data_IF_786822585304
#
_entry.id   IF_786822585304
#
_cell.length_a   1.000
_cell.length_b   1.000
_cell.length_c   1.000
_cell.angle_alpha   90.00
_cell.angle_beta   90.00
_cell.angle_gamma   90.00
#
_symmetry.space_group_name_H-M   'P 1'
#
loop_
_entity.id
_entity.type
_entity.pdbx_description
1 polymer ?
#
# COMPACT_ATOMS: atom_id res chain seq x y z
N UNK A 1 -61.32 89.28 14.02
CA UNK A 1 -60.29 89.61 12.32
C UNK A 1 -58.92 89.05 13.39
N UNK A 2 -58.13 87.61 13.41
CA UNK A 2 -58.53 86.82 12.11
C UNK A 2 -58.63 85.27 12.90
N UNK A 3 -59.51 84.52 13.04
CA UNK A 3 -59.64 83.54 11.25
C UNK A 3 -57.97 82.75 11.22
N UNK A 4 -58.37 81.48 11.46
CA UNK A 4 -58.68 80.32 11.02
C UNK A 4 -58.01 79.47 10.15
N UNK A 5 -57.29 78.47 10.53
CA UNK A 5 -58.09 77.26 10.88
C UNK A 5 -56.05 76.30 10.92
N UNK A 6 -56.45 74.95 11.87
CA UNK A 6 -56.81 74.50 12.14
C UNK A 6 -56.79 73.80 13.49
N UNK A 7 -57.25 72.88 14.20
CA UNK A 7 -57.84 71.55 14.49
C UNK A 7 -56.89 70.28 13.56
N UNK A 8 -56.97 69.06 14.04
CA UNK A 8 -57.30 68.37 15.03
C UNK A 8 -56.13 67.48 15.97
N UNK A 9 -56.63 67.28 16.78
CA UNK A 9 -57.06 66.47 17.90
C UNK A 9 -57.08 64.68 17.69
N UNK A 10 -56.85 63.72 18.62
CA UNK A 10 -57.18 62.61 18.62
C UNK A 10 -55.77 61.68 19.29
N UNK A 11 -55.99 60.53 19.54
CA UNK A 11 -55.46 59.61 20.26
C UNK A 11 -56.29 58.49 20.17
N UNK A 12 -56.45 57.83 19.28
CA UNK A 12 -56.81 55.84 19.57
C UNK A 12 -56.37 55.20 18.83
N UNK A 13 -56.15 53.37 18.66
CA UNK A 13 -55.28 52.34 18.55
C UNK A 13 -55.78 52.38 17.22
N UNK A 14 -54.86 52.07 16.32
CA UNK A 14 -55.14 50.73 15.14
C UNK A 14 -53.85 50.10 15.40
N UNK A 15 -53.49 48.42 15.20
CA UNK A 15 -52.55 48.19 15.26
C UNK A 15 -52.09 47.60 13.71
N UNK A 16 -50.06 48.20 14.29
CA UNK A 16 -49.40 47.77 12.75
C UNK A 16 -47.84 48.05 13.89
N UNK A 17 -46.97 46.82 13.18
CA UNK A 17 -45.88 46.69 13.97
C UNK A 17 -44.73 47.98 14.07
N UNK A 18 -43.90 47.71 15.15
CA UNK A 18 -42.76 47.90 15.49
C UNK A 18 -42.03 47.83 17.14
N UNK A 19 -41.86 46.64 16.28
CA UNK A 19 -40.54 46.09 18.26
C UNK A 19 -39.54 46.95 17.83
N UNK A 20 -39.20 48.02 18.21
CA UNK A 20 -37.67 49.00 18.13
C UNK A 20 -36.94 48.16 19.10
N UNK A 21 -36.43 47.31 19.00
CA UNK A 21 -34.79 46.98 19.60
C UNK A 21 -34.33 47.79 18.93
N UNK A 22 -33.74 48.46 20.28
CA UNK A 22 -32.60 49.76 20.33
C UNK A 22 -31.25 48.25 20.21
N UNK A 23 -31.24 48.03 18.99
CA UNK A 23 -29.75 47.51 18.91
C UNK A 23 -28.56 48.70 19.02
N UNK A 24 -28.32 48.68 20.29
CA UNK A 24 -27.29 49.62 20.53
C UNK A 24 -25.90 49.10 19.92
N UNK A 25 -25.50 49.28 18.86
CA UNK A 25 -24.47 49.13 18.46
C UNK A 25 -22.81 50.06 18.92
N UNK A 26 -22.74 49.22 20.04
CA UNK A 26 -21.10 49.97 20.61
C UNK A 26 -20.45 49.50 19.56
N UNK A 27 -19.55 50.90 19.13
CA UNK A 27 -18.26 50.75 18.42
C UNK A 27 -17.42 50.44 19.16
N UNK A 28 -16.47 49.64 18.95
CA UNK A 28 -15.11 49.29 19.12
C UNK A 28 -14.52 50.36 19.57
N UNK A 29 -13.50 50.44 20.68
CA UNK A 29 -13.01 51.82 21.06
C UNK A 29 -11.51 51.44 20.52
N UNK A 30 -10.93 52.87 20.13
CA UNK A 30 -9.20 52.20 19.70
C UNK A 30 -8.44 53.10 20.39
N UNK A 31 -8.60 52.97 22.05
CA UNK A 31 -8.18 53.60 23.33
C UNK A 31 -6.28 53.17 23.59
N UNK A 32 -6.40 51.68 23.20
CA UNK A 32 -5.06 50.98 23.80
C UNK A 32 -5.25 49.55 22.35
N UNK A 33 -3.85 49.21 22.58
CA UNK A 33 -3.34 47.97 21.29
C UNK A 33 -4.19 46.71 22.36
N UNK A 34 -4.66 46.20 20.67
CA UNK A 34 -5.12 44.99 21.73
C UNK A 34 -4.67 43.97 22.12
N UNK A 35 -4.99 42.66 22.29
CA UNK A 35 -4.43 41.64 23.26
C UNK A 35 -4.21 40.69 22.07
N UNK A 36 -3.12 39.21 22.86
CA UNK A 36 -2.59 38.53 22.14
C UNK A 36 -3.59 37.76 21.44
N UNK A 37 -3.70 37.33 20.18
CA UNK A 37 -4.60 36.36 19.27
C UNK A 37 -4.78 34.99 20.25
N UNK A 38 -5.70 33.89 20.31
CA UNK A 38 -5.76 33.02 21.50
C UNK A 38 -5.74 31.53 20.10
N UNK A 39 -5.78 30.99 20.83
CA UNK A 39 -6.00 29.15 20.25
C UNK A 39 -5.30 29.07 19.10
N UNK A 40 -3.52 29.58 19.34
CA UNK A 40 -2.88 29.64 18.10
C UNK A 40 -2.08 28.11 17.83
N UNK A 41 -2.59 27.51 16.33
CA UNK A 41 -2.32 26.44 16.04
C UNK A 41 -1.40 26.26 14.20
N UNK A 42 -1.19 25.23 14.23
CA UNK A 42 -0.58 25.20 13.00
C UNK A 42 -0.12 23.94 12.04
N UNK A 43 -0.51 23.99 10.80
CA UNK A 43 0.02 22.77 9.79
C UNK A 43 1.31 22.96 8.88
N UNK A 44 1.95 22.25 9.10
CA UNK A 44 3.59 22.15 8.15
C UNK A 44 3.05 21.64 6.80
N UNK A 45 3.71 21.88 5.67
CA UNK A 45 4.13 20.79 4.23
C UNK A 45 5.71 21.06 4.07
N UNK A 46 6.01 20.61 3.10
CA UNK A 46 7.66 20.92 2.37
C UNK A 46 7.69 22.31 1.98
N UNK A 47 7.35 22.86 2.19
CA UNK A 47 7.58 24.25 1.37
C UNK A 47 6.43 25.66 2.04
N UNK A 48 5.55 25.14 2.92
CA UNK A 48 4.94 26.25 3.00
C UNK A 48 3.91 25.63 4.74
N UNK A 49 3.98 26.71 5.39
CA UNK A 49 3.27 26.15 6.82
C UNK A 49 1.79 27.42 6.61
N UNK A 50 0.77 26.66 7.42
CA UNK A 50 -0.41 27.30 7.50
C UNK A 50 -0.72 27.47 8.99
N UNK A 51 -1.11 28.60 9.28
CA UNK A 51 -1.42 29.17 10.90
C UNK A 51 -2.98 29.02 11.21
N UNK A 52 -3.39 29.24 12.00
CA UNK A 52 -5.18 29.63 12.41
C UNK A 52 -4.96 29.91 13.79
N UNK A 53 -5.85 30.77 14.10
CA UNK A 53 -6.10 31.47 15.52
C UNK A 53 -7.18 32.41 15.45
N UNK A 54 -7.88 32.20 16.90
CA UNK A 54 -9.17 33.05 16.97
C UNK A 54 -8.47 34.76 17.50
N UNK A 55 -9.74 35.59 17.66
CA UNK A 55 -9.01 37.22 17.56
C UNK A 55 -9.12 36.83 18.97
N UNK A 56 -8.83 38.03 19.93
CA UNK A 56 -8.68 38.15 21.08
C UNK A 56 -9.61 38.12 21.89
N UNK A 57 -10.33 37.90 23.22
CA UNK A 57 -11.26 37.45 24.00
C UNK A 57 -11.42 38.78 24.19
N UNK A 58 -10.76 40.35 23.84
CA UNK A 58 -11.43 41.68 23.69
C UNK A 58 -11.85 41.96 22.08
N UNK A 59 -12.07 41.34 21.83
CA UNK A 59 -12.30 42.09 20.07
C UNK A 59 -13.80 42.82 20.15
N UNK A 60 -14.90 42.82 21.55
CA UNK A 60 -15.77 43.32 21.15
C UNK A 60 -15.59 44.57 22.11
N UNK A 61 -14.59 44.55 22.82
CA UNK A 61 -14.43 45.99 23.47
C UNK A 61 -14.04 46.95 22.61
N UNK A 62 -12.12 46.62 22.26
CA UNK A 62 -11.08 47.23 21.61
C UNK A 62 -11.26 46.31 20.37
N UNK A 63 -11.27 47.34 19.35
CA UNK A 63 -11.17 47.45 18.01
C UNK A 63 -9.83 46.47 17.21
N UNK A 64 -10.16 46.04 16.86
CA UNK A 64 -8.90 44.80 16.11
C UNK A 64 -8.72 45.49 14.40
N UNK A 65 -7.91 45.62 13.76
CA UNK A 65 -7.97 46.12 12.11
C UNK A 65 -7.35 44.82 11.81
N UNK A 66 -6.41 43.94 12.71
CA UNK A 66 -5.82 42.84 11.75
C UNK A 66 -4.89 42.31 12.70
N UNK A 67 -3.89 41.20 11.73
CA UNK A 67 -3.21 40.80 12.73
C UNK A 67 -1.51 40.90 11.65
N UNK A 68 -0.35 41.07 12.42
CA UNK A 68 0.62 40.91 12.18
C UNK A 68 1.64 39.61 12.45
N UNK A 69 2.19 38.67 11.45
CA UNK A 69 2.55 37.62 11.65
C UNK A 69 4.52 38.10 10.70
N UNK A 70 5.09 37.77 12.23
CA UNK A 70 6.84 38.07 12.27
C UNK A 70 7.52 36.73 11.85
N UNK A 71 7.99 36.23 10.98
CA UNK A 71 8.48 34.96 11.08
C UNK A 71 10.04 34.87 10.66
N UNK A 72 10.82 33.67 10.65
CA UNK A 72 12.01 33.56 10.38
C UNK A 72 13.04 32.25 10.58
N UNK A 73 14.03 31.95 10.40
CA UNK A 73 15.11 31.09 10.88
C UNK A 73 15.43 31.42 12.27
N UNK A 74 15.59 30.64 13.11
CA UNK A 74 16.58 31.33 14.01
C UNK A 74 15.80 32.86 14.89
N UNK A 75 15.70 33.61 14.26
CA UNK A 75 14.72 34.84 14.61
C UNK A 75 13.76 35.13 13.55
N UNK A 76 12.73 35.84 14.24
CA UNK A 76 11.08 36.47 13.46
C UNK A 76 11.60 37.73 12.71
N UNK A 77 12.26 37.68 11.58
CA UNK A 77 12.85 38.04 10.79
C UNK A 77 12.18 38.89 9.39
N UNK A 78 11.10 38.20 9.17
CA UNK A 78 10.32 38.98 8.16
C UNK A 78 9.16 38.82 8.95
N UNK A 79 8.22 39.77 8.08
CA UNK A 79 7.25 40.54 8.87
C UNK A 79 5.93 40.20 7.19
N UNK A 80 4.60 39.81 7.58
CA UNK A 80 3.55 39.99 6.86
C UNK A 80 2.20 40.54 7.93
N UNK A 81 2.01 41.36 7.00
CA UNK A 81 0.46 42.33 7.46
C UNK A 81 -0.83 41.91 7.09
N UNK A 82 -1.79 41.45 7.75
CA UNK A 82 -3.13 40.55 7.49
C UNK A 82 -4.13 41.88 8.11
N UNK A 83 -4.75 42.37 6.79
CA UNK A 83 -5.97 43.57 7.43
C UNK A 83 -7.33 42.92 7.69
N UNK A 84 -8.33 42.82 8.34
CA UNK A 84 -9.50 42.51 8.40
C UNK A 84 -9.32 41.88 9.94
N UNK A 85 -9.91 42.36 10.54
CA UNK A 85 -10.51 41.55 12.23
C UNK A 85 -11.26 39.99 11.76
N UNK A 86 -11.40 39.83 11.14
CA UNK A 86 -12.43 38.27 11.03
C UNK A 86 -11.40 37.56 10.29
N UNK A 87 -10.08 37.53 9.82
CA UNK A 87 -9.25 36.95 9.28
C UNK A 87 -8.71 35.90 10.67
N UNK A 88 -8.65 34.82 10.46
CA UNK A 88 -8.57 33.80 11.05
C UNK A 88 -7.62 32.46 11.27
N UNK A 89 -6.54 33.08 9.66
CA UNK A 89 -6.21 31.70 9.17
C UNK A 89 -5.60 32.50 8.01
N UNK A 90 -3.93 31.71 8.08
CA UNK A 90 -2.70 32.72 6.76
C UNK A 90 -2.04 31.60 6.28
N UNK A 91 -1.28 31.07 5.17
CA UNK A 91 -0.49 30.20 4.73
C UNK A 91 0.84 30.88 4.36
N UNK A 92 1.59 30.86 4.86
CA UNK A 92 3.06 31.15 4.54
C UNK A 92 3.91 30.48 3.99
N UNK A 93 4.12 30.85 2.20
CA UNK A 93 4.35 30.38 1.35
C UNK A 93 5.94 30.59 1.31
N UNK A 94 6.75 29.32 0.24
CA UNK A 94 8.10 29.71 0.02
C UNK A 94 8.91 29.32 0.93
N UNK A 95 8.74 28.62 2.13
CA UNK A 95 9.64 28.37 3.25
C UNK A 95 11.01 27.34 2.16
N UNK A 96 11.96 26.98 3.11
CA UNK A 96 12.60 26.16 3.10
C UNK A 96 12.34 24.85 3.63
N UNK A 97 12.36 23.39 2.75
CA UNK A 97 11.88 22.53 3.69
C UNK A 97 12.81 21.86 4.77
N UNK A 98 12.77 20.72 5.84
CA UNK A 98 12.94 20.60 6.84
C UNK A 98 14.11 21.43 7.48
N UNK A 99 13.29 22.86 7.66
CA UNK A 99 13.68 24.02 8.56
C UNK A 99 12.89 24.51 8.99
N UNK A 100 13.43 24.68 10.49
CA UNK A 100 12.96 25.18 12.13
C UNK A 100 12.80 26.59 11.58
N UNK A 101 11.69 27.09 11.76
CA UNK A 101 10.86 28.60 11.96
C UNK A 101 10.72 29.19 13.08
N UNK A 102 11.28 30.25 13.61
CA UNK A 102 10.31 30.87 14.78
C UNK A 102 9.28 31.94 14.16
N UNK A 103 7.87 31.78 14.94
CA UNK A 103 6.92 32.83 14.31
C UNK A 103 6.68 33.20 16.01
N UNK A 104 6.31 34.61 15.36
CA UNK A 104 5.77 35.71 16.62
C UNK A 104 4.47 36.05 15.70
N UNK A 105 3.08 35.99 16.34
CA UNK A 105 1.82 36.33 15.87
C UNK A 105 1.45 37.59 17.13
N UNK A 106 0.73 38.37 16.24
CA UNK A 106 0.24 39.59 16.79
C UNK A 106 -1.23 40.49 16.53
N UNK A 107 -2.28 40.81 17.26
CA UNK A 107 -3.54 41.52 16.52
C UNK A 107 -2.73 42.96 17.00
N UNK A 108 -3.41 43.80 15.62
CA UNK A 108 -2.92 45.08 15.46
C UNK A 108 -4.10 46.31 15.52
N UNK A 109 -4.00 47.79 15.92
CA UNK A 109 -5.11 48.55 15.42
C UNK A 109 -4.10 50.08 15.22
N UNK A 110 -4.83 51.34 15.48
CA UNK A 110 -4.36 52.31 15.20
C UNK A 110 -3.91 53.18 16.29
N UNK A 111 -4.13 52.59 17.59
CA UNK A 111 -3.65 53.07 18.87
C UNK A 111 -2.16 53.35 19.23
N UNK A 112 -1.91 54.17 20.31
CA UNK A 112 -0.38 54.63 20.33
C UNK A 112 0.14 53.49 21.22
N UNK A 113 1.13 52.54 20.07
CA UNK A 113 1.79 51.44 21.04
C UNK A 113 2.26 50.37 19.29
N UNK A 114 3.10 49.75 19.83
CA UNK A 114 3.36 48.57 18.79
C UNK A 114 1.77 47.33 18.50
N UNK A 115 2.48 46.74 17.54
CA UNK A 115 1.31 45.50 17.85
C UNK A 115 0.86 44.68 19.34
N UNK A 116 0.09 43.91 19.30
CA UNK A 116 -0.22 43.09 20.89
C UNK A 116 1.32 42.87 21.44
N UNK A 117 0.83 41.83 22.70
CA UNK A 117 2.01 40.84 22.77
C UNK A 117 2.20 39.57 22.39
N UNK A 118 2.95 38.84 22.12
CA UNK A 118 3.22 38.02 20.89
C UNK A 118 3.23 36.77 20.97
N UNK A 119 2.31 36.03 20.55
CA UNK A 119 1.77 34.51 20.24
C UNK A 119 3.67 34.13 19.94
N UNK A 120 4.50 33.35 20.76
CA UNK A 120 5.63 32.90 19.99
C UNK A 120 5.75 31.18 20.23
N UNK A 121 6.33 31.02 18.88
CA UNK A 121 5.77 29.23 18.48
C UNK A 121 7.23 28.90 17.75
N UNK A 122 7.39 27.44 17.59
CA UNK A 122 8.18 27.29 16.60
C UNK A 122 7.29 26.18 15.33
N UNK A 123 8.15 26.44 14.11
CA UNK A 123 7.29 24.92 13.23
C UNK A 123 8.51 24.77 12.09
N UNK A 124 8.47 23.52 12.10
CA UNK A 124 9.33 22.41 11.28
C UNK A 124 8.48 22.26 10.23
N UNK A 125 9.40 22.32 8.56
CA UNK A 125 8.75 22.15 7.10
C UNK A 125 8.98 20.75 7.14
N UNK A 126 8.16 19.88 6.30
CA UNK A 126 8.53 18.41 5.97
C UNK A 126 9.87 18.83 4.93
N UNK A 127 10.27 17.31 4.76
CA UNK A 127 11.31 17.09 4.16
C UNK A 127 10.59 17.22 2.52
N UNK A 128 11.95 18.43 2.16
CA UNK A 128 11.62 18.46 0.56
C UNK A 128 11.05 17.25 -0.10
N UNK A 129 10.10 17.28 -1.23
CA UNK A 129 9.48 16.25 -1.75
C UNK A 129 10.10 16.62 -3.25
N UNK A 130 11.08 16.27 -4.21
CA UNK A 130 11.42 16.67 -4.93
C UNK A 130 10.60 16.25 -6.16
N UNK A 131 10.87 17.18 -7.22
CA UNK A 131 10.21 17.88 -8.65
C UNK A 131 9.50 16.23 -9.24
N UNK A 132 10.41 14.76 -9.11
CA UNK A 132 9.41 13.91 -9.53
C UNK A 132 8.67 13.06 -8.43
N UNK A 133 9.02 13.23 -7.23
CA UNK A 133 8.27 12.46 -6.05
C UNK A 133 7.01 13.43 -5.68
N UNK A 134 6.93 14.63 -6.62
CA UNK A 134 5.49 15.86 -6.68
C UNK A 134 4.47 14.93 -7.60
N UNK A 135 5.07 14.51 -8.42
CA UNK A 135 4.13 13.44 -9.58
C UNK A 135 3.72 12.03 -9.07
N UNK A 136 4.39 11.57 -7.71
CA UNK A 136 3.55 9.79 -7.39
C UNK A 136 2.02 10.39 -6.67
N UNK A 137 1.21 9.56 -7.22
CA UNK A 137 0.10 9.49 -7.07
C UNK A 137 -0.48 8.14 -6.70
N UNK A 138 -0.19 7.24 -5.59
CA UNK A 138 -0.36 6.06 -5.39
C UNK A 138 -2.09 5.74 -5.17
N UNK A 139 -2.16 4.69 -6.09
CA UNK A 139 -3.88 4.18 -6.00
C UNK A 139 -3.85 3.17 -4.69
N UNK A 140 -4.78 3.20 -3.99
CA UNK A 140 -4.94 1.81 -3.45
C UNK A 140 -5.09 0.63 -3.52
N UNK A 141 -4.33 -0.34 -3.02
CA UNK A 141 -5.00 -2.02 -3.33
C UNK A 141 -6.12 -1.97 -3.54
N UNK A 142 -6.37 -3.27 -4.89
CA UNK A 142 -7.53 -3.35 -4.85
C UNK A 142 -7.32 -5.03 -4.75
N UNK A 143 -8.94 -5.93 -5.45
CA UNK A 143 -9.12 -7.20 -5.57
C UNK A 143 -8.77 -7.88 -3.96
N UNK A 144 -8.44 -6.81 -2.80
CA UNK A 144 -8.57 -7.94 -1.56
C UNK A 144 -9.35 -8.89 -1.58
N UNK A 145 -8.59 -10.30 -0.98
CA UNK A 145 -9.29 -11.59 -0.34
C UNK A 145 -8.79 -12.05 0.69
N UNK A 146 -9.09 -12.06 1.56
CA UNK A 146 -8.94 -12.63 2.95
C UNK A 146 -9.80 -13.90 3.14
N UNK A 147 -9.22 -15.07 2.88
CA UNK A 147 -9.67 -16.75 3.66
C UNK A 147 -8.93 -17.14 5.09
N UNK A 148 -9.91 -16.97 6.16
CA UNK A 148 -9.41 -17.95 7.26
C UNK A 148 -9.48 -19.69 6.59
N UNK A 149 -7.96 -19.90 7.59
CA UNK A 149 -7.47 -21.05 6.73
C UNK A 149 -7.57 -22.12 7.95
N UNK A 150 -7.31 -21.72 9.06
CA UNK A 150 -7.09 -22.22 10.62
C UNK A 150 -8.06 -21.60 11.62
N UNK A 151 -8.35 -22.10 13.05
CA UNK A 151 -8.48 -21.02 13.88
C UNK A 151 -8.04 -19.89 14.28
N UNK A 152 -6.56 -20.09 13.98
CA UNK A 152 -5.82 -18.88 14.55
C UNK A 152 -5.14 -17.88 13.66
N UNK A 153 -5.23 -18.17 11.78
CA UNK A 153 -4.97 -17.79 11.02
C UNK A 153 -5.77 -16.80 9.62
N UNK A 154 -5.48 -16.41 8.86
CA UNK A 154 -6.08 -15.39 8.01
C UNK A 154 -4.94 -15.37 6.56
N UNK A 155 -5.24 -15.97 6.02
CA UNK A 155 -4.35 -16.07 4.80
C UNK A 155 -4.70 -14.70 3.77
N UNK A 156 -4.45 -13.83 3.27
CA UNK A 156 -4.52 -12.12 2.85
C UNK A 156 -3.61 -12.00 1.48
N UNK A 157 -4.59 -11.89 0.31
CA UNK A 157 -4.03 -11.32 -1.41
C UNK A 157 -4.97 -10.21 -1.49
N UNK A 158 -4.15 -9.79 -2.33
CA UNK A 158 -4.57 -8.10 -3.32
C UNK A 158 -3.96 -8.21 -4.40
N UNK A 159 -4.20 -7.01 -5.40
CA UNK A 159 -3.60 -6.79 -6.05
C UNK A 159 -2.73 -4.92 -6.51
N UNK A 160 -1.39 -5.34 -6.80
CA UNK A 160 -0.93 -3.68 -6.90
C UNK A 160 -0.96 -2.97 -8.12
N UNK A 161 -2.44 -1.77 -8.52
CA UNK A 161 -2.31 -1.41 -9.66
C UNK A 161 -0.81 -0.55 -9.92
N UNK A 162 -0.53 -0.39 -9.24
CA UNK A 162 0.61 0.87 -8.74
C UNK A 162 1.93 0.25 -9.99
N UNK A 163 1.83 -0.92 -9.80
CA UNK A 163 2.84 -1.56 -10.80
C UNK A 163 3.33 -1.26 -11.81
N UNK A 164 2.43 -1.24 -12.68
CA UNK A 164 2.29 -0.81 -14.32
C UNK A 164 2.72 0.58 -14.75
N UNK A 165 2.82 1.36 -13.68
CA UNK A 165 2.88 3.13 -13.13
C UNK A 165 4.42 3.17 -13.39
N UNK A 166 4.59 2.95 -11.88
CA UNK A 166 5.85 2.84 -11.02
C UNK A 166 6.84 1.95 -11.60
N UNK A 167 6.67 1.01 -11.94
CA UNK A 167 7.96 -0.21 -12.23
C UNK A 167 9.01 0.09 -13.08
N UNK A 168 9.21 0.92 -14.25
CA UNK A 168 9.35 0.69 -15.12
C UNK A 168 9.64 2.41 -15.96
N UNK A 169 9.17 3.25 -14.89
CA UNK A 169 8.68 4.66 -14.72
C UNK A 169 10.26 5.72 -14.97
N UNK A 170 10.08 6.09 -16.05
CA UNK A 170 11.06 7.06 -16.47
C UNK A 170 11.96 7.52 -16.09
N UNK A 171 12.10 7.91 -14.87
CA UNK A 171 13.16 8.07 -13.14
C UNK A 171 13.11 7.39 -12.46
N UNK A 172 14.39 6.87 -12.56
CA UNK A 172 15.22 5.80 -11.89
C UNK A 172 15.06 5.97 -10.49
N UNK A 173 15.12 7.68 -9.70
CA UNK A 173 14.62 7.68 -8.52
C UNK A 173 13.21 7.28 -7.95
N UNK A 174 12.71 7.54 -8.62
CA UNK A 174 10.69 6.80 -8.94
C UNK A 174 10.86 5.11 -9.05
N UNK A 175 11.67 4.70 -9.77
CA UNK A 175 11.68 3.01 -10.07
C UNK A 175 12.37 2.99 -8.39
N UNK A 176 13.69 2.84 -8.13
CA UNK A 176 14.69 2.74 -7.00
C UNK A 176 13.70 2.81 -5.55
N UNK A 177 12.09 3.89 -5.36
CA UNK A 177 11.46 4.20 -4.44
C UNK A 177 10.63 3.07 -4.73
N UNK A 178 9.75 2.55 -5.61
CA UNK A 178 8.92 2.15 -5.73
C UNK A 178 9.34 0.10 -6.11
N UNK A 179 10.66 -0.05 -5.99
CA UNK A 179 11.44 -1.30 -5.96
C UNK A 179 11.36 -1.60 -4.58
N UNK A 180 10.97 -0.38 -3.55
CA UNK A 180 11.52 -0.28 -1.91
C UNK A 180 10.33 -0.28 -1.56
N UNK A 181 9.30 -0.60 -2.26
CA UNK A 181 7.81 -0.07 -1.47
C UNK A 181 6.93 -0.81 -0.58
N UNK A 182 6.31 -1.04 0.39
CA UNK A 182 5.69 -2.03 1.05
C UNK A 182 4.05 -1.56 1.50
N UNK A 183 3.72 -3.00 1.74
CA UNK A 183 2.55 -2.70 2.35
C UNK A 183 1.93 -2.57 3.61
N UNK A 184 1.17 -2.03 4.30
CA UNK A 184 1.08 -1.98 5.69
C UNK A 184 -0.20 -2.68 5.98
N UNK A 185 -0.53 -3.59 6.44
CA UNK A 185 -1.94 -4.33 7.06
C UNK A 185 -2.10 -3.94 8.54
N UNK A 186 -3.21 -3.12 8.63
CA UNK A 186 -3.87 -2.55 9.78
C UNK A 186 -4.80 -4.04 9.56
N UNK A 187 -5.02 -4.35 11.36
CA UNK A 187 -6.06 -5.42 11.05
C UNK A 187 -6.28 -5.63 12.87
N UNK A 188 -7.39 -6.55 13.09
CA UNK A 188 -8.11 -6.48 14.80
C UNK A 188 -9.20 -7.08 14.82
N UNK A 189 -9.99 -7.45 15.84
CA UNK A 189 -11.43 -8.31 16.05
C UNK A 189 -12.01 -6.54 15.38
N UNK A 190 -13.15 -6.83 14.86
CA UNK A 190 -14.75 -6.28 14.36
C UNK A 190 -14.68 -4.72 15.09
N UNK A 191 -14.82 -4.28 14.57
CA UNK A 191 -15.52 -2.45 15.40
C UNK A 191 -14.16 -2.32 16.55
N UNK A 192 -13.08 -2.98 17.00
CA UNK A 192 -12.11 -3.24 17.80
C UNK A 192 -11.32 -1.74 17.18
N UNK A 193 -11.56 -0.72 18.65
CA UNK A 193 -9.84 0.50 18.50
C UNK A 193 -9.02 -0.36 18.91
N UNK A 194 -8.50 -1.29 18.93
CA UNK A 194 -7.20 -1.90 19.60
C UNK A 194 -6.84 -3.14 17.52
N UNK A 195 -6.58 -1.61 16.98
CA UNK A 195 -5.77 -2.84 15.78
C UNK A 195 -4.66 -2.86 15.60
N UNK A 196 -3.89 -4.14 15.38
CA UNK A 196 -2.34 -4.68 15.09
C UNK A 196 -2.10 -4.00 13.86
N UNK A 197 -0.87 -4.07 13.30
CA UNK A 197 -0.04 -4.04 12.07
C UNK A 197 0.94 -4.82 12.16
N UNK A 198 0.76 -5.27 10.49
CA UNK A 198 2.27 -6.07 9.91
C UNK A 198 2.62 -5.91 8.64
N UNK A 199 3.54 -5.67 8.05
CA UNK A 199 3.96 -5.02 6.84
C UNK A 199 4.40 -6.25 5.95
N UNK A 200 4.35 -6.14 5.04
CA UNK A 200 4.77 -6.94 3.44
C UNK A 200 5.05 -6.38 2.08
N UNK A 201 6.34 -6.93 1.96
CA UNK A 201 7.04 -6.71 0.44
C UNK A 201 5.84 -6.78 -0.93
N UNK A 202 5.41 -8.11 -0.64
CA UNK A 202 4.89 -8.75 -2.18
C UNK A 202 3.27 -8.43 -1.24
N UNK A 203 1.86 -8.69 -2.50
CA UNK A 203 1.05 -8.21 -2.49
C UNK A 203 -0.02 -9.56 -1.84
N UNK A 204 0.27 -10.12 -0.33
CA UNK A 204 0.41 -11.10 0.41
C UNK A 204 0.69 -10.80 1.34
N UNK A 205 -0.14 -11.34 2.57
CA UNK A 205 0.54 -11.57 3.68
C UNK A 205 -0.24 -13.04 4.94
N UNK A 206 0.15 -13.67 5.78
CA UNK A 206 -0.07 -14.31 6.17
C UNK A 206 -0.37 -13.63 7.87
N UNK A 207 -1.62 -13.71 8.34
CA UNK A 207 -2.28 -12.96 9.77
C UNK A 207 -1.47 -14.42 10.59
N UNK A 208 -1.62 -14.38 11.86
CA UNK A 208 -1.31 -15.94 13.04
C UNK A 208 -1.41 -15.23 14.37
N UNK A 209 -1.81 -16.20 15.18
CA UNK A 209 -2.15 -15.78 16.63
C UNK A 209 -3.60 -15.55 16.58
N UNK A 210 -4.14 -15.45 15.58
CA UNK A 210 -5.17 -15.00 16.41
C UNK A 210 -6.83 -15.76 16.88
N UNK A 211 -7.51 -15.26 17.00
CA UNK A 211 -8.65 -15.64 18.25
C UNK A 211 -9.51 -16.60 17.13
N UNK A 212 -10.09 -17.72 17.65
CA UNK A 212 -10.89 -18.67 16.78
C UNK A 212 -12.21 -18.36 16.80
N UNK A 213 -13.18 -18.43 16.24
CA UNK A 213 -14.63 -17.93 15.97
C UNK A 213 -14.75 -16.45 15.45
N UNK A 214 -14.21 -15.54 15.52
CA UNK A 214 -14.00 -14.33 15.65
C UNK A 214 -13.95 -13.74 14.72
N UNK A 215 -14.77 -12.32 13.99
CA UNK A 215 -14.57 -11.84 13.18
C UNK A 215 -13.97 -10.65 13.19
N UNK A 216 -12.22 -10.73 12.09
CA UNK A 216 -11.52 -9.79 11.67
C UNK A 216 -12.04 -8.56 10.53
N UNK A 217 -11.09 -7.47 11.17
CA UNK A 217 -11.46 -6.49 10.07
C UNK A 217 -10.03 -6.28 9.68
N UNK A 218 -9.92 -5.92 8.46
CA UNK A 218 -8.48 -5.90 7.45
C UNK A 218 -8.92 -4.89 6.49
N UNK A 219 -7.51 -3.90 6.58
CA UNK A 219 -7.16 -2.79 5.63
C UNK A 219 -5.69 -2.60 5.28
N UNK A 220 -5.61 -2.55 3.97
CA UNK A 220 -4.10 -2.20 3.72
C UNK A 220 -3.91 -1.16 2.49
N UNK A 221 -2.42 -0.29 2.87
CA UNK A 221 -2.14 0.41 2.04
C UNK A 221 -1.02 0.27 1.45
N UNK A 222 -0.82 1.13 0.47
CA UNK A 222 1.21 1.13 0.02
C UNK A 222 1.81 2.12 0.96
N UNK A 223 2.81 2.08 0.73
CA UNK A 223 4.15 2.93 1.44
C UNK A 223 5.12 2.82 0.78
N UNK A 224 5.47 4.39 0.42
CA UNK A 224 7.27 4.26 -0.47
C UNK A 224 8.23 4.71 1.07
N UNK A 225 9.33 5.13 0.89
CA UNK A 225 10.31 4.97 1.64
C UNK A 225 10.81 6.36 2.42
N UNK A 226 9.97 7.38 1.28
CA UNK A 226 10.03 8.62 1.67
C UNK A 226 8.68 9.03 1.99
N UNK A 227 7.69 8.15 2.71
CA UNK A 227 7.02 8.09 3.46
C UNK A 227 5.40 8.40 2.50
N UNK A 228 5.53 8.87 1.07
CA UNK A 228 4.14 8.66 0.08
C UNK A 228 3.54 7.71 0.35
N UNK A 229 2.32 7.35 0.72
CA UNK A 229 1.25 6.29 0.89
C UNK A 229 0.05 6.70 -0.01
N UNK A 230 -0.31 5.45 -0.15
CA UNK A 230 -1.90 5.47 -0.67
C UNK A 230 -3.01 5.94 0.55
N UNK A 231 -4.26 5.97 0.14
CA UNK A 231 -5.85 5.69 1.25
C UNK A 231 -5.36 4.38 1.27
N UNK A 232 -6.14 4.30 2.37
CA UNK A 232 -6.69 2.40 2.78
C UNK A 232 -7.40 1.75 1.75
N UNK A 233 -6.98 0.57 2.18
CA UNK A 233 -8.74 0.14 0.85
C UNK A 233 -10.06 0.33 1.53
N UNK A 234 -11.02 -0.18 0.97
CA UNK A 234 -12.10 -0.44 1.66
C UNK A 234 -12.07 -1.71 2.74
N UNK A 235 -12.73 -1.61 3.87
CA UNK A 235 -12.51 -2.94 4.59
C UNK A 235 -13.49 -4.57 4.63
N UNK A 236 -11.99 -5.00 4.37
CA UNK A 236 -12.49 -6.79 4.62
C UNK A 236 -12.56 -7.23 5.68
N UNK A 237 -13.64 -7.96 5.56
CA UNK A 237 -14.43 -8.10 6.71
C UNK A 237 -14.80 -9.95 6.66
N UNK A 238 -13.73 -11.12 7.45
CA UNK A 238 -13.64 -12.27 7.46
C UNK A 238 -13.61 -12.74 9.02
N UNK A 239 -14.64 -14.14 9.14
CA UNK A 239 -13.97 -15.14 10.37
C UNK A 239 -13.29 -16.20 9.86
N UNK A 240 -12.31 -15.95 11.53
CA UNK A 240 -11.72 -17.23 11.55
C UNK A 240 -12.64 -18.72 11.99
N UNK A 241 -11.59 -19.93 11.54
CA UNK A 241 -12.12 -20.86 11.81
C UNK A 241 -12.83 -21.20 13.31
N UNK A 242 -13.49 -21.84 14.07
CA UNK A 242 -14.16 -22.11 15.33
C UNK A 242 -12.83 -24.15 15.72
N UNK A 243 -12.66 -23.50 16.73
CA UNK A 243 -12.09 -25.01 17.17
C UNK A 243 -13.11 -25.93 17.19
N UNK A 244 -12.71 -26.91 16.16
CA UNK A 244 -13.75 -28.43 15.91
C UNK A 244 -11.91 -28.85 16.37
N UNK A 245 -12.70 -29.35 17.44
CA UNK A 245 -11.65 -31.06 17.81
C UNK A 245 -11.89 -32.21 16.80
N UNK A 246 -11.48 -32.14 15.37
CA UNK A 246 -11.94 -32.86 14.50
C UNK A 246 -11.08 -34.28 14.53
N UNK A 247 -12.22 -35.44 14.69
CA UNK A 247 -11.82 -37.28 14.43
C UNK A 247 -11.41 -36.96 12.74
N UNK A 248 -10.46 -37.58 12.67
CA UNK A 248 -10.43 -37.63 11.08
C UNK A 248 -10.65 -38.48 9.72
N UNK A 249 -10.89 -37.36 9.35
CA UNK A 249 -11.36 -37.13 7.79
C UNK A 249 -10.66 -36.69 6.37
N UNK A 250 -9.79 -37.61 5.90
CA UNK A 250 -9.08 -37.02 5.01
C UNK A 250 -10.03 -37.29 3.62
N UNK A 251 -10.32 -35.86 3.10
CA UNK A 251 -10.92 -34.99 1.68
C UNK A 251 -9.08 -34.58 0.89
N UNK A 252 -8.87 -36.04 0.28
CA UNK A 252 -7.75 -35.42 -0.77
C UNK A 252 -8.07 -33.61 -1.69
N UNK A 253 -7.00 -33.36 -1.20
CA UNK A 253 -6.83 -31.86 -2.13
C UNK A 253 -5.51 -31.85 -3.05
N UNK A 254 -6.09 -31.16 -4.40
CA UNK A 254 -4.86 -31.67 -5.75
C UNK A 254 -4.77 -29.88 -5.69
N UNK A 255 -3.50 -29.25 -6.19
CA UNK A 255 -3.25 -28.23 -6.42
C UNK A 255 -2.64 -28.24 -7.85
N UNK A 256 -2.89 -27.31 -8.89
CA UNK A 256 -2.79 -27.10 -10.12
C UNK A 256 -2.20 -26.02 -10.68
N UNK A 257 -0.84 -25.79 -11.42
CA UNK A 257 -0.50 -24.31 -12.28
C UNK A 257 0.08 -25.07 -13.40
N UNK A 258 -1.00 -24.38 -14.15
CA UNK A 258 -0.44 -25.14 -16.36
C UNK A 258 -0.68 -23.55 -16.31
N UNK A 259 -0.36 -22.54 -15.54
CA UNK A 259 0.17 -21.39 -16.28
C UNK A 259 -0.93 -20.51 -16.97
N UNK A 260 -1.96 -20.72 -17.67
CA UNK A 260 -2.77 -20.22 -18.65
C UNK A 260 -3.79 -19.17 -17.87
N UNK A 261 -3.31 -18.63 -16.88
CA UNK A 261 -4.35 -18.06 -15.85
C UNK A 261 -3.39 -17.14 -15.22
N UNK A 262 -2.72 -16.02 -15.28
CA UNK A 262 -1.35 -15.80 -14.45
C UNK A 262 -2.39 -15.04 -12.77
N UNK A 263 -3.64 -14.63 -13.05
CA UNK A 263 -4.17 -14.41 -11.80
C UNK A 263 -4.70 -15.61 -10.90
N UNK A 264 -4.10 -16.88 -11.72
CA UNK A 264 -4.11 -17.86 -10.23
C UNK A 264 -2.75 -18.64 -10.37
N UNK A 265 -1.50 -17.23 -10.54
CA UNK A 265 -0.17 -18.04 -10.83
C UNK A 265 0.14 -17.89 -9.45
N UNK A 266 0.30 -19.32 -8.36
CA UNK A 266 0.94 -19.21 -7.20
C UNK A 266 1.92 -19.71 -6.79
N UNK A 267 2.81 -18.96 -8.23
CA UNK A 267 4.06 -18.86 -8.24
C UNK A 267 4.85 -17.50 -8.72
N UNK A 268 5.96 -17.10 -7.95
CA UNK A 268 6.80 -15.51 -8.21
C UNK A 268 8.20 -15.94 -8.34
N UNK A 269 8.67 -14.93 -8.72
CA UNK A 269 9.83 -15.29 -9.30
C UNK A 269 11.01 -14.26 -8.14
N UNK A 270 11.87 -14.99 -7.26
CA UNK A 270 12.54 -14.04 -6.39
C UNK A 270 13.15 -12.93 -6.70
N UNK A 271 12.65 -11.91 -5.89
CA UNK A 271 13.32 -10.10 -6.47
C UNK A 271 15.37 -10.59 -5.69
N UNK A 272 15.57 -11.47 -4.95
CA UNK A 272 16.87 -10.98 -4.71
C UNK A 272 17.69 -12.10 -5.66
N UNK A 273 16.94 -12.82 -6.76
CA UNK A 273 17.41 -13.84 -7.53
C UNK A 273 18.04 -12.78 -8.75
N UNK A 274 19.15 -12.99 -9.52
CA UNK A 274 19.44 -12.27 -10.19
C UNK A 274 18.98 -12.16 -11.80
N UNK A 275 18.47 -13.48 -11.99
CA UNK A 275 17.49 -13.92 -13.13
C UNK A 275 15.90 -14.64 -12.78
N UNK A 276 15.35 -13.56 -13.38
CA UNK A 276 13.75 -13.15 -13.22
C UNK A 276 12.58 -14.69 -14.14
N UNK A 277 12.08 -15.19 -13.27
CA UNK A 277 11.36 -15.99 -14.55
C UNK A 277 10.11 -15.05 -15.04
N UNK A 278 9.76 -15.24 -16.30
CA UNK A 278 8.73 -15.17 -16.93
C UNK A 278 7.86 -16.34 -17.93
N UNK A 279 6.47 -15.46 -17.64
CA UNK A 279 5.57 -16.18 -18.27
C UNK A 279 5.89 -16.00 -19.64
N UNK A 280 5.91 -16.95 -20.73
CA UNK A 280 5.72 -16.95 -22.09
C UNK A 280 4.24 -17.48 -23.14
N UNK A 281 4.07 -17.09 -24.39
CA UNK A 281 2.95 -17.26 -24.64
C UNK A 281 4.19 -18.73 -25.92
N UNK A 282 3.64 -19.81 -25.95
CA UNK A 282 4.43 -21.04 -26.49
C UNK A 282 4.10 -20.82 -28.33
N UNK A 283 3.38 -20.17 -28.26
CA UNK A 283 3.19 -20.12 -29.97
C UNK A 283 4.08 -19.04 -30.46
N UNK A 284 5.27 -18.39 -29.70
CA UNK A 284 6.69 -17.84 -29.86
C UNK A 284 7.69 -18.36 -30.38
N UNK A 285 7.30 -20.20 -30.01
CA UNK A 285 8.36 -20.28 -29.76
C UNK A 285 8.04 -22.19 -30.97
N UNK A 286 8.44 -22.22 -32.17
CA UNK A 286 7.71 -23.33 -32.65
C UNK A 286 8.59 -24.98 -32.45
N UNK A 287 8.85 -24.50 -31.48
CA UNK A 287 10.06 -25.60 -31.04
C UNK A 287 9.26 -26.64 -30.16
N UNK A 288 8.31 -25.29 -29.30
CA UNK A 288 7.46 -26.26 -28.10
C UNK A 288 6.31 -26.35 -28.22
N UNK A 289 5.76 -26.23 -29.51
CA UNK A 289 4.59 -26.66 -29.84
C UNK A 289 3.87 -27.57 -29.89
N UNK A 290 4.90 -28.78 -29.60
CA UNK A 290 4.49 -30.14 -29.27
C UNK A 290 3.19 -31.20 -28.18
N UNK A 291 3.28 -29.25 -26.64
CA UNK A 291 2.36 -29.63 -25.82
C UNK A 291 0.96 -28.29 -26.50
N UNK A 292 -0.43 -28.70 -25.83
CA UNK A 292 -0.97 -28.17 -26.12
C UNK A 292 -1.64 -26.82 -25.16
N UNK A 293 -0.27 -26.71 -24.31
CA UNK A 293 -0.12 -25.41 -23.28
C UNK A 293 0.22 -24.09 -24.55
N UNK A 294 -0.53 -23.16 -23.90
CA UNK A 294 -0.80 -21.79 -24.30
C UNK A 294 0.60 -20.81 -24.08
N UNK A 295 0.45 -21.14 -22.61
CA UNK A 295 1.41 -20.65 -21.73
C UNK A 295 2.57 -21.39 -20.88
N UNK A 296 3.52 -21.26 -20.78
CA UNK A 296 4.64 -21.92 -19.73
C UNK A 296 5.16 -20.79 -18.67
N UNK A 297 6.22 -21.02 -17.73
CA UNK A 297 7.34 -20.06 -17.00
C UNK A 297 8.82 -20.57 -17.62
N UNK A 298 9.82 -19.68 -18.20
CA UNK A 298 10.96 -19.54 -18.55
C UNK A 298 11.73 -19.10 -17.74
N UNK A 299 12.95 -19.86 -17.74
CA UNK A 299 14.29 -19.04 -17.50
C UNK A 299 15.69 -18.82 -18.29
N UNK A 300 16.13 -17.48 -18.54
CA UNK A 300 16.84 -17.66 -19.78
C UNK A 300 18.29 -16.36 -18.84
N UNK A 301 19.47 -16.81 -19.51
CA UNK A 301 20.56 -16.02 -18.97
C UNK A 301 21.46 -16.28 -20.45
N UNK A 302 22.40 -15.16 -20.61
CA UNK A 302 23.46 -15.42 -21.18
C UNK A 302 24.55 -15.70 -21.20
N UNK A 303 25.58 -15.91 -21.74
CA UNK A 303 27.21 -16.05 -20.85
C UNK A 303 27.41 -15.43 -19.86
N UNK A 304 27.20 -13.71 -19.91
CA UNK A 304 27.70 -12.51 -19.02
C UNK A 304 26.52 -12.56 -17.72
N UNK A 305 25.27 -12.75 -17.68
CA UNK A 305 24.65 -12.89 -16.57
C UNK A 305 24.79 -13.23 -15.44
N UNK A 306 24.45 -13.06 -14.33
CA UNK A 306 24.52 -14.01 -13.29
C UNK A 306 23.72 -14.98 -12.90
N UNK A 307 24.45 -16.10 -12.31
CA UNK A 307 24.37 -17.36 -12.42
C UNK A 307 23.35 -17.96 -11.90
N UNK A 308 21.79 -17.55 -11.34
CA UNK A 308 20.74 -18.36 -10.88
C UNK A 308 19.50 -17.33 -11.25
N UNK A 309 18.64 -18.50 -10.80
CA UNK A 309 17.15 -17.87 -11.04
C UNK A 309 16.80 -19.12 -9.94
N UNK A 310 15.24 -18.14 -9.10
CA UNK A 310 14.74 -18.77 -7.75
C UNK A 310 13.42 -19.04 -8.03
N UNK A 311 11.95 -19.84 -8.33
CA UNK A 311 10.94 -19.54 -8.42
C UNK A 311 10.20 -20.20 -6.98
N UNK A 312 9.60 -19.23 -6.45
CA UNK A 312 9.00 -19.84 -5.22
C UNK A 312 7.32 -19.73 -5.20
N UNK A 313 6.82 -21.05 -4.84
CA UNK A 313 5.02 -20.52 -4.26
C UNK A 313 4.95 -19.25 -3.63
N UNK A 314 3.51 -19.20 -2.84
CA UNK A 314 3.04 -18.57 -1.72
C UNK A 314 3.00 -20.06 -0.82
N UNK A 315 2.82 -19.25 0.33
CA UNK A 315 2.24 -20.44 1.31
C UNK A 315 1.43 -21.69 1.13
N UNK A 316 1.90 -22.90 0.79
CA UNK A 316 1.26 -23.93 0.51
C UNK A 316 0.65 -24.83 1.94
N UNK A 317 -0.30 -24.46 2.05
CA UNK A 317 -1.04 -25.69 3.73
C UNK A 317 -2.01 -26.30 3.28
N UNK A 318 -1.55 -27.48 4.06
CA UNK A 318 -2.22 -28.70 3.42
C UNK A 318 -1.78 -29.78 4.82
N UNK A 319 -3.07 -30.91 4.90
CA UNK A 319 -3.33 -31.33 6.32
C UNK A 319 -2.76 -33.06 6.25
N UNK A 320 -1.66 -33.45 4.95
CA UNK A 320 -1.32 -34.62 4.84
C UNK A 320 -0.50 -34.36 5.50
N UNK A 321 0.55 -35.69 5.45
CA UNK A 321 2.20 -36.18 5.74
C UNK A 321 2.60 -36.75 4.94
N UNK A 322 2.07 -36.59 3.72
CA UNK A 322 2.66 -37.78 2.36
C UNK A 322 2.11 -36.76 1.17
N UNK A 323 2.82 -36.64 0.03
CA UNK A 323 2.90 -35.34 -1.13
C UNK A 323 3.22 -36.10 -2.29
N UNK A 324 2.95 -35.58 -3.18
CA UNK A 324 3.53 -35.91 -4.88
C UNK A 324 3.85 -34.47 -5.40
N UNK A 325 5.07 -33.84 -5.64
CA UNK A 325 4.99 -32.64 -6.21
C UNK A 325 5.12 -33.23 -7.77
N UNK A 326 4.51 -32.73 -8.85
CA UNK A 326 4.87 -33.37 -10.30
C UNK A 326 5.13 -32.12 -11.14
N UNK A 327 5.95 -31.86 -12.02
CA UNK A 327 5.75 -30.84 -12.85
C UNK A 327 6.37 -31.32 -14.41
N UNK A 328 6.29 -30.48 -15.45
CA UNK A 328 6.84 -30.92 -17.12
C UNK A 328 8.23 -29.52 -17.00
N UNK A 329 9.00 -29.98 -16.77
CA UNK A 329 10.48 -29.24 -17.13
C UNK A 329 11.17 -29.40 -18.96
N UNK A 330 11.27 -28.61 -19.32
CA UNK A 330 12.03 -28.21 -20.68
C UNK A 330 13.81 -28.12 -21.01
N UNK A 331 14.23 -28.29 -21.25
CA UNK A 331 16.14 -27.63 -21.03
C UNK A 331 16.84 -27.84 -22.66
N UNK A 332 17.11 -26.62 -22.94
CA UNK A 332 17.67 -26.61 -24.21
C UNK A 332 19.36 -27.47 -23.97
N UNK A 333 19.58 -27.75 -25.06
CA UNK A 333 20.91 -28.69 -25.63
C UNK A 333 22.24 -28.01 -25.09
N UNK A 334 22.17 -26.86 -25.73
CA UNK A 334 23.44 -25.53 -24.39
C UNK A 334 23.61 -25.55 -23.04
N UNK A 335 22.31 -26.23 -22.29
CA UNK A 335 21.54 -25.04 -21.17
C UNK A 335 23.02 -26.39 -20.00
N UNK A 336 23.33 -25.45 -19.24
CA UNK A 336 24.34 -26.37 -17.97
C UNK A 336 24.22 -25.90 -16.71
N UNK A 337 24.21 -26.27 -16.10
CA UNK A 337 23.91 -26.34 -14.35
C UNK A 337 23.23 -27.33 -13.69
N UNK A 338 23.34 -26.79 -12.14
CA UNK A 338 21.91 -27.36 -11.35
C UNK A 338 20.68 -26.54 -11.58
N UNK A 339 19.86 -27.89 -10.75
CA UNK A 339 18.25 -27.56 -10.71
C UNK A 339 18.56 -28.49 -9.00
N UNK A 340 17.57 -27.43 -8.55
CA UNK A 340 16.88 -27.56 -7.22
C UNK A 340 16.15 -27.92 -6.63
N UNK A 341 14.98 -28.71 -6.16
CA UNK A 341 13.43 -28.42 -5.44
C UNK A 341 13.73 -29.02 -4.13
N UNK A 342 13.25 -27.62 -3.69
CA UNK A 342 12.91 -27.99 -1.71
C UNK A 342 11.68 -27.58 -1.51
N UNK A 343 11.64 -27.82 -0.38
CA UNK A 343 10.26 -26.95 0.53
C UNK A 343 11.40 -26.35 1.41
N UNK A 344 10.67 -24.85 1.43
CA UNK A 344 11.32 -23.64 2.16
C UNK A 344 10.43 -23.85 3.53
N UNK A 345 11.41 -23.58 4.93
CA UNK A 345 12.84 -22.90 5.00
C UNK A 345 14.14 -23.79 4.38
N UNK A 346 13.64 -25.32 5.02
CA UNK A 346 14.82 -26.28 4.88
C UNK A 346 14.90 -27.20 4.45
N UNK A 347 13.90 -28.14 4.09
CA UNK A 347 13.86 -29.18 3.82
C UNK A 347 14.13 -29.40 1.93
N UNK A 348 15.21 -30.06 1.42
CA UNK A 348 15.37 -30.60 0.00
C UNK A 348 14.99 -31.77 -0.22
N UNK A 349 14.74 -31.71 -1.51
CA UNK A 349 13.85 -33.04 -2.06
C UNK A 349 14.43 -33.49 -3.51
N UNK A 350 15.36 -32.78 -4.00
CA UNK A 350 16.25 -33.32 -5.07
C UNK A 350 17.33 -32.23 -5.23
N UNK A 351 18.20 -32.46 -5.37
CA UNK A 351 19.06 -31.36 -6.83
C UNK A 351 19.64 -32.39 -7.48
N UNK A 352 20.02 -31.99 -8.58
CA UNK A 352 20.83 -32.64 -9.92
C UNK A 352 21.05 -31.67 -10.74
N UNK A 353 21.95 -32.54 -12.15
CA UNK A 353 22.47 -31.61 -13.36
C UNK A 353 21.75 -31.53 -14.47
N UNK A 354 21.43 -30.19 -15.05
CA UNK A 354 20.53 -30.03 -16.39
C UNK A 354 21.60 -30.62 -17.44
N UNK A 355 22.56 -30.58 -17.26
CA UNK A 355 22.99 -32.03 -18.52
C UNK A 355 22.80 -33.52 -18.49
N UNK A 356 22.37 -33.87 -17.05
CA UNK A 356 22.11 -35.29 -17.38
C UNK A 356 20.45 -35.05 -17.71
N UNK A 357 19.81 -33.88 -17.76
CA UNK A 357 17.98 -34.12 -17.95
C UNK A 357 17.92 -33.97 -19.53
N UNK A 358 17.25 -35.09 -19.72
CA UNK A 358 16.66 -35.16 -21.82
C UNK A 358 16.76 -33.12 -21.75
N UNK A 359 17.21 -33.42 -23.32
CA UNK A 359 17.36 -32.28 -24.22
C UNK A 359 16.49 -32.32 -25.18
N UNK A 360 15.74 -30.96 -25.21
CA UNK A 360 15.15 -30.74 -26.42
C UNK A 360 13.96 -30.98 -26.67
N UNK A 361 13.30 -31.70 -25.68
CA UNK A 361 12.09 -32.22 -25.34
C UNK A 361 11.23 -31.89 -24.04
N UNK A 362 9.91 -31.91 -23.63
CA UNK A 362 9.74 -31.98 -22.38
C UNK A 362 9.44 -33.40 -21.68
N UNK A 363 10.08 -33.01 -20.04
CA UNK A 363 10.45 -34.49 -18.84
C UNK A 363 9.23 -34.18 -18.04
N UNK A 364 8.71 -35.17 -17.66
CA UNK A 364 7.50 -34.92 -16.66
C UNK A 364 8.88 -35.65 -15.26
N UNK A 365 9.06 -34.67 -14.62
CA UNK A 365 9.63 -34.77 -12.84
C UNK A 365 8.44 -34.76 -12.33
N UNK A 366 8.45 -35.86 -11.24
CA UNK A 366 7.37 -36.61 -10.63
C UNK A 366 8.72 -37.06 -8.74
N UNK A 367 8.07 -36.14 -7.90
CA UNK A 367 8.77 -36.47 -6.66
C UNK A 367 7.72 -36.33 -5.26
N UNK A 368 7.94 -38.11 -4.80
CA UNK A 368 7.12 -38.13 -3.47
C UNK A 368 8.10 -37.74 -2.67
N UNK A 369 7.15 -36.71 -1.83
CA UNK A 369 8.03 -36.18 -0.23
C UNK A 369 6.75 -36.16 0.65
N UNK A 370 7.39 -36.36 2.27
CA UNK A 370 7.13 -36.36 3.25
C UNK A 370 7.16 -34.97 3.97
N UNK A 371 5.94 -34.04 4.38
CA UNK A 371 6.35 -32.87 5.04
C UNK A 371 5.35 -32.81 6.57
N UNK A 372 5.75 -32.75 7.51
CA UNK A 372 5.45 -32.25 8.95
C UNK A 372 4.48 -30.97 9.26
N UNK A 373 5.20 -29.98 8.71
CA UNK A 373 5.05 -28.74 8.82
C UNK A 373 3.63 -28.08 7.94
N UNK A 374 2.70 -27.94 8.78
CA UNK A 374 1.06 -27.50 8.19
C UNK A 374 1.01 -26.42 6.97
N UNK A 375 2.72 -25.70 7.25
CA UNK A 375 2.83 -24.47 5.95
C UNK A 375 4.11 -24.57 5.54
N UNK A 376 4.53 -24.52 4.19
CA UNK A 376 5.52 -24.69 3.44
C UNK A 376 5.70 -23.91 1.89
N UNK A 377 6.69 -23.81 1.51
CA UNK A 377 6.53 -22.85 0.46
C UNK A 377 7.45 -23.77 -0.18
N UNK A 378 7.25 -24.31 -1.90
CA UNK A 378 7.69 -25.32 -2.93
C UNK A 378 9.01 -23.93 -3.46
N UNK A 379 10.00 -24.61 -3.75
CA UNK A 379 11.04 -23.61 -4.18
C UNK A 379 11.56 -24.24 -5.39
N UNK A 380 11.62 -23.91 -6.42
CA UNK A 380 12.35 -24.40 -7.81
C UNK A 380 13.94 -23.22 -8.31
N UNK A 381 15.32 -23.79 -7.83
CA UNK A 381 16.40 -23.16 -7.90
C UNK A 381 17.12 -23.57 -9.15
N UNK A 382 17.40 -22.80 -10.07
CA UNK A 382 17.79 -22.84 -11.15
C UNK A 382 19.50 -22.27 -10.98
N UNK A 383 20.78 -22.63 -11.14
CA UNK A 383 22.25 -22.24 -11.23
C UNK A 383 22.56 -22.58 -12.53
N UNK A 384 23.28 -21.30 -13.38
CA UNK A 384 23.56 -21.14 -14.00
C UNK A 384 25.34 -22.27 -14.10
N UNK A 385 26.11 -23.06 -15.11
CA UNK A 385 27.66 -23.27 -15.05
C UNK A 385 28.18 -22.03 -15.18
N UNK A 386 29.02 -21.49 -14.40
CA UNK A 386 29.64 -20.36 -15.01
C UNK A 386 30.45 -19.94 -16.21
N UNK A 387 30.04 -18.65 -17.12
CA UNK A 387 30.69 -19.01 -18.51
C UNK A 387 29.48 -19.52 -19.17
N UNK A 388 28.85 -20.11 -18.97
CA UNK A 388 27.66 -20.83 -19.96
C UNK A 388 26.48 -20.08 -20.50
N UNK A 389 25.92 -20.48 -21.47
CA UNK A 389 24.45 -19.58 -21.36
C UNK A 389 23.57 -20.61 -20.80
N UNK A 390 21.97 -20.33 -20.34
CA UNK A 390 21.29 -22.02 -20.61
C UNK A 390 19.65 -21.23 -20.57
N UNK A 391 19.03 -21.85 -21.19
CA UNK A 391 17.72 -21.76 -21.79
C UNK A 391 16.75 -22.78 -20.88
N UNK A 392 15.74 -22.44 -19.99
CA UNK A 392 14.53 -24.12 -19.57
C UNK A 392 13.27 -23.30 -19.33
N UNK A 393 12.54 -24.49 -19.09
CA UNK A 393 10.78 -23.97 -18.95
C UNK A 393 10.02 -24.77 -17.55
N UNK A 394 9.61 -24.12 -17.38
CA UNK A 394 8.32 -25.71 -16.18
C UNK A 394 7.08 -24.73 -16.68
N UNK A 395 6.38 -26.15 -17.27
CA UNK A 395 4.86 -26.14 -17.30
C UNK A 395 4.28 -27.49 -16.20
N UNK A 396 2.89 -26.83 -15.89
CA UNK A 396 1.96 -28.40 -15.39
C UNK A 396 2.58 -28.59 -13.47
N UNK A 397 3.11 -27.41 -12.64
CA UNK A 397 3.49 -28.03 -12.18
C UNK A 397 1.82 -28.14 -10.83
N UNK A 398 1.88 -29.87 -10.52
CA UNK A 398 0.76 -29.71 -9.59
C UNK A 398 1.48 -30.37 -7.91
N UNK A 399 0.30 -30.36 -7.16
CA UNK A 399 0.95 -30.70 -6.30
C UNK A 399 -0.53 -31.86 -5.53
N UNK A 400 -0.10 -32.92 -4.87
CA UNK A 400 -1.61 -33.52 -4.62
C UNK A 400 -0.96 -34.14 -3.46
N UNK A 401 -2.15 -34.01 -2.58
CA UNK A 401 -2.03 -35.06 -1.03
C UNK A 401 -1.51 -37.17 -1.29
N UNK A 402 -1.04 -37.60 -0.49
CA UNK A 402 -0.86 -39.16 -0.77
C UNK A 402 0.68 -39.30 -1.59
N UNK A 403 0.66 -40.35 -1.70
CA UNK A 403 1.77 -40.54 -2.90
C UNK A 403 1.75 -40.26 -4.10
N UNK A 404 2.60 -40.30 -4.82
CA UNK A 404 2.88 -40.35 -6.38
C UNK A 404 2.67 -41.65 -6.67
N UNK A 405 1.31 -42.22 -7.04
CA UNK A 405 1.03 -43.09 -8.01
C UNK A 405 2.17 -43.17 -9.48
N UNK A 406 2.00 -44.26 -9.83
CA UNK A 406 2.37 -44.44 -11.48
C UNK A 406 1.90 -43.93 -12.55
N UNK A 407 1.60 -42.63 -12.63
CA UNK A 407 0.55 -42.38 -13.47
C UNK A 407 0.46 -43.37 -14.89
N UNK A 408 -0.79 -44.14 -14.57
CA UNK A 408 -1.43 -44.74 -16.09
C UNK A 408 -1.91 -44.10 -16.91
N UNK A 409 -2.16 -43.16 -16.49
CA UNK A 409 -3.24 -42.27 -17.58
C UNK A 409 -2.21 -40.49 -17.91
N UNK A 410 -1.19 -40.29 -17.37
CA UNK A 410 0.08 -39.44 -17.94
C UNK A 410 -0.33 -39.58 -19.66
N UNK A 411 0.35 -41.16 -20.07
CA UNK A 411 0.56 -41.05 -21.83
C UNK A 411 -1.23 -41.04 -22.45
N UNK A 412 -2.17 -41.07 -21.38
CA UNK A 412 -3.60 -41.00 -21.97
C UNK A 412 -4.03 -39.34 -21.98
N UNK A 413 -3.33 -38.81 -21.12
CA UNK A 413 -3.26 -37.17 -20.87
C UNK A 413 -2.70 -36.63 -22.37
N UNK A 414 -1.63 -37.41 -23.01
CA UNK A 414 -0.56 -36.92 -23.69
C UNK A 414 -0.71 -37.35 -25.46
N UNK A 415 -2.40 -37.99 -25.73
CA UNK A 415 -3.12 -38.28 -26.40
C UNK A 415 -3.98 -38.00 -26.97
N UNK A 416 -4.65 -37.11 -26.72
CA UNK A 416 -6.00 -36.01 -26.98
C UNK A 416 -5.80 -35.64 -28.14
N UNK A 417 -6.02 -37.12 -29.38
CA UNK A 417 -6.17 -36.91 -31.08
C UNK A 417 -5.18 -36.93 -31.69
N UNK A 418 -3.88 -37.37 -31.68
CA UNK A 418 -4.32 -38.62 -32.92
C UNK A 418 -4.36 -39.48 -33.50
N UNK A 419 -5.93 -40.05 -33.82
CA UNK A 419 -6.39 -41.00 -34.79
C UNK A 419 -7.09 -40.75 -36.10
N UNK A 420 -6.08 -40.42 -36.72
CA UNK A 420 -6.23 -40.88 -38.43
C UNK A 420 -5.30 -40.20 -39.12
#
# INVERSE_FOLDING_TARGET
MRENFNNFIAILFSLFNAFHWLSQTVAQEEWRVPDMPENVHWKTDDSSITLWWDPPATVDEILVRGYTISYGIGTPNRRVIIEGANTNAFTINKLKSNTTYVFALTAYNEADGEDSEKVLFTATTEIGKSSDERLINLQRPTNVKANAISPTEISIQWTDPNVDIYYDHQSESIRSLFRKRKYVIQYGEYQSLNLETVTSTVPYVLLSNLQPATDYEIIIKIILPNGIESAWTIREVIQTLPNVALMGGSKLIELRFSFEQSEKCFFYSDSAAPLQWKMIEAKSYNELRDRSAKHFVSLQSTIFDKNYGHLISTPIILTDNNYCLSTWIYVKQFSKGTFTVSLLPNNLLIEGRLEEMPKEQWHHLILDFTNSHHIFQISFKMRKEDGNQFWLALDDIALHSGKCNSDPDAPLRDNGQFQR
#
